data_IF_316355639293
#
_entry.id   IF_316355639293
#
_cell.length_a   1.000
_cell.length_b   1.000
_cell.length_c   1.000
_cell.angle_alpha   90.00
_cell.angle_beta   90.00
_cell.angle_gamma   90.00
#
_symmetry.space_group_name_H-M   'P 1'
#
loop_
_entity.id
_entity.type
_entity.pdbx_description
1 polymer ?
#
# COMPACT_ATOMS: atom_id res chain seq x y z
N UNK A 1 6.99 -6.84 -19.72
CA UNK A 1 7.16 -6.41 -18.24
C UNK A 1 7.24 -4.53 -18.16
N UNK A 2 5.88 -4.14 -17.64
CA UNK A 2 5.69 -3.08 -17.76
C UNK A 2 6.45 -2.10 -16.97
N UNK A 3 6.42 -0.83 -17.30
CA UNK A 3 7.54 0.36 -16.53
C UNK A 3 6.81 1.36 -15.52
N UNK A 4 6.87 2.20 -15.13
CA UNK A 4 6.15 3.39 -14.30
C UNK A 4 5.83 4.27 -15.17
N UNK A 5 6.85 4.53 -16.22
CA UNK A 5 6.70 5.41 -17.29
C UNK A 5 5.24 5.23 -18.20
N UNK A 6 4.89 3.97 -17.89
CA UNK A 6 3.86 3.43 -19.00
C UNK A 6 2.41 2.86 -18.19
N UNK A 7 2.79 3.05 -16.64
CA UNK A 7 1.59 3.05 -15.76
C UNK A 7 0.75 3.63 -16.00
N UNK A 8 -0.93 3.38 -16.14
CA UNK A 8 -2.46 3.91 -15.87
C UNK A 8 -2.56 3.47 -14.88
N UNK A 9 -3.45 4.55 -13.92
CA UNK A 9 -4.20 4.47 -13.21
C UNK A 9 -5.14 3.14 -13.67
N UNK A 10 -5.66 2.28 -12.44
CA UNK A 10 -6.66 1.00 -12.92
C UNK A 10 -6.83 0.52 -11.24
N UNK A 11 -8.27 0.91 -11.65
CA UNK A 11 -8.93 0.77 -9.76
C UNK A 11 -9.54 -0.87 -9.69
N UNK A 12 -9.07 -1.55 -10.60
CA UNK A 12 -9.48 -2.69 -10.82
C UNK A 12 -8.30 -4.07 -10.65
N UNK A 13 -7.23 -3.10 -10.62
CA UNK A 13 -5.90 -3.98 -10.39
C UNK A 13 -4.83 -3.45 -9.47
N UNK A 14 -4.34 -4.30 -8.74
CA UNK A 14 -3.71 -4.10 -7.44
C UNK A 14 -2.01 -4.47 -8.64
N UNK A 15 -0.90 -3.26 -8.11
CA UNK A 15 0.16 -3.94 -8.75
C UNK A 15 1.58 -4.14 -7.85
N UNK A 16 2.80 -4.09 -7.88
CA UNK A 16 3.99 -4.34 -6.95
C UNK A 16 4.92 -2.85 -8.36
N UNK A 17 5.15 -2.11 -7.57
CA UNK A 17 6.61 -1.40 -8.22
C UNK A 17 7.67 -1.71 -7.26
N UNK A 18 9.01 -2.25 -8.16
CA UNK A 18 9.75 -2.15 -7.39
C UNK A 18 10.85 -1.33 -8.07
N UNK A 19 11.39 -0.74 -6.66
CA UNK A 19 12.28 0.61 -6.96
C UNK A 19 14.08 0.21 -6.17
N UNK A 20 14.85 0.47 -6.72
CA UNK A 20 16.16 0.60 -6.30
C UNK A 20 16.85 1.05 -5.39
N UNK A 21 16.26 2.59 -5.29
CA UNK A 21 16.66 3.72 -5.78
C UNK A 21 17.12 3.73 -3.85
N UNK A 22 16.79 3.26 -2.95
CA UNK A 22 17.25 3.76 -1.56
C UNK A 22 18.03 2.12 -1.17
N UNK A 23 17.88 0.76 -2.07
CA UNK A 23 18.43 0.08 -1.08
C UNK A 23 18.73 -1.06 -2.80
N UNK A 24 19.53 -2.02 -2.42
CA UNK A 24 20.61 -2.78 -3.66
C UNK A 24 19.53 -3.52 -3.44
N UNK A 25 18.78 -4.30 -2.09
CA UNK A 25 17.70 -5.25 -2.43
C UNK A 25 16.66 -4.94 -2.80
N UNK A 26 16.07 -3.77 -3.25
CA UNK A 26 15.16 -3.08 -4.02
C UNK A 26 13.45 -3.03 -3.15
N UNK A 27 13.34 -1.95 -2.67
CA UNK A 27 12.15 -1.48 -2.12
C UNK A 27 10.64 -1.97 -3.17
N UNK A 28 9.78 -2.18 -2.68
CA UNK A 28 8.65 -2.80 -2.90
C UNK A 28 7.17 -1.57 -2.73
N UNK A 29 6.90 -1.19 -4.06
CA UNK A 29 5.52 -0.97 -3.18
C UNK A 29 4.33 -1.46 -3.51
N UNK A 30 3.30 -1.91 -2.91
CA UNK A 30 2.61 -2.63 -3.35
C UNK A 30 0.94 -1.92 -2.71
N UNK A 31 -0.15 -1.66 -4.09
CA UNK A 31 -1.58 -1.21 -4.35
C UNK A 31 -2.28 -1.35 -5.54
N UNK A 32 -3.19 -0.22 -5.63
CA UNK A 32 -4.40 0.01 -6.04
C UNK A 32 -3.73 1.13 -6.89
N UNK A 33 -3.32 1.34 -7.73
CA UNK A 33 -2.87 2.73 -8.90
C UNK A 33 -4.26 3.67 -8.77
N UNK A 34 -4.00 5.08 -7.84
CA UNK A 34 -5.32 5.90 -8.13
C UNK A 34 -4.45 7.17 -9.05
N UNK A 35 -3.32 7.21 -9.19
CA UNK A 35 -3.09 8.19 -9.97
C UNK A 35 -0.85 8.31 -9.99
N UNK A 36 -0.78 9.07 -11.01
CA UNK A 36 0.39 8.87 -11.85
C UNK A 36 0.50 10.11 -12.84
N UNK A 37 1.77 10.78 -11.89
CA UNK A 37 1.97 12.03 -12.51
C UNK A 37 3.55 12.17 -12.79
N UNK A 38 3.43 12.91 -14.33
CA UNK A 38 5.18 13.18 -13.98
C UNK A 38 5.71 14.29 -13.01
N UNK A 39 6.75 13.97 -11.81
CA UNK A 39 7.01 14.74 -11.21
C UNK A 39 8.02 15.95 -11.80
N UNK A 40 9.37 15.06 -12.30
CA UNK A 40 10.23 15.36 -13.28
C UNK A 40 10.74 14.76 -13.93
N UNK A 41 10.55 15.41 -15.45
CA UNK A 41 10.71 14.60 -16.84
C UNK A 41 12.65 14.52 -16.93
N UNK A 42 13.21 15.70 -16.43
CA UNK A 42 14.66 15.62 -17.11
C UNK A 42 15.42 14.38 -16.31
N UNK A 43 14.33 13.88 -15.09
CA UNK A 43 15.11 12.92 -14.10
C UNK A 43 14.22 11.76 -14.33
N UNK A 44 13.10 11.75 -14.88
CA UNK A 44 12.31 10.56 -15.45
C UNK A 44 11.57 10.04 -14.28
N UNK A 45 11.38 10.93 -13.31
CA UNK A 45 10.60 10.86 -12.04
C UNK A 45 8.94 11.07 -11.63
N UNK A 46 8.38 10.22 -11.33
CA UNK A 46 7.10 9.99 -11.50
C UNK A 46 6.54 9.84 -10.17
N UNK A 47 5.41 10.79 -9.60
CA UNK A 47 4.66 10.74 -8.32
C UNK A 47 3.73 9.41 -8.24
N UNK A 48 3.61 8.45 -8.05
CA UNK A 48 2.43 7.45 -8.13
C UNK A 48 1.51 7.40 -6.24
N UNK A 49 0.58 7.32 -7.05
CA UNK A 49 -0.04 7.41 -5.55
C UNK A 49 -0.98 5.96 -5.78
N UNK A 50 -0.75 4.75 -4.53
CA UNK A 50 -1.59 3.79 -4.48
C UNK A 50 -2.58 3.88 -3.08
N UNK A 51 -3.32 3.01 -3.45
CA UNK A 51 -4.21 2.91 -2.14
C UNK A 51 -3.97 1.14 -1.80
N UNK A 52 -4.14 1.13 -0.72
CA UNK A 52 -3.80 0.08 0.12
C UNK A 52 -4.94 -0.63 0.37
N UNK A 53 -5.87 -1.76 0.30
CA UNK A 53 -7.21 -1.69 0.27
C UNK A 53 -6.95 -2.76 1.89
N UNK A 54 -5.84 -3.34 2.13
CA UNK A 54 -5.18 -3.76 3.30
C UNK A 54 -5.83 -2.89 4.79
N UNK A 55 -5.69 -1.33 4.61
CA UNK A 55 -5.50 -0.63 5.41
C UNK A 55 -6.34 0.95 5.22
N UNK A 56 -6.97 0.36 4.47
CA UNK A 56 -8.07 1.58 4.06
C UNK A 56 -6.58 2.73 3.77
N UNK A 57 -6.14 3.16 2.94
CA UNK A 57 -5.23 3.92 3.25
C UNK A 57 -4.02 4.55 1.44
N UNK A 58 -3.92 5.78 1.09
CA UNK A 58 -3.44 6.25 0.34
C UNK A 58 -2.03 6.51 0.77
N UNK A 59 -0.75 6.00 -0.35
CA UNK A 59 0.26 6.62 -0.03
C UNK A 59 0.76 6.72 -1.73
N UNK A 60 1.81 8.48 -1.28
CA UNK A 60 2.00 8.76 -2.79
C UNK A 60 4.16 8.05 -2.65
N UNK A 61 4.06 7.87 -3.71
CA UNK A 61 5.59 7.29 -3.62
C UNK A 61 6.19 7.74 -5.23
N UNK A 62 7.64 8.41 -4.85
CA UNK A 62 8.56 8.85 -5.71
C UNK A 62 9.80 8.02 -6.24
N UNK A 63 9.21 7.61 -7.97
CA UNK A 63 9.79 6.73 -8.13
C UNK A 63 10.36 6.81 -9.45
N UNK A 64 11.58 5.82 -10.13
CA UNK A 64 11.69 6.54 -11.35
C UNK A 64 11.02 5.87 -12.50
N UNK A 65 10.64 6.43 -13.48
CA UNK A 65 9.99 5.93 -15.29
C UNK A 65 10.38 4.43 -15.45
N UNK A 66 11.82 4.23 -15.24
CA UNK A 66 12.22 2.73 -15.42
C UNK A 66 12.04 1.68 -13.76
N UNK A 67 11.69 1.85 -13.29
CA UNK A 67 11.49 0.80 -12.22
C UNK A 67 10.04 0.02 -12.70
N UNK A 68 10.37 -1.11 -11.95
CA UNK A 68 9.52 -2.43 -12.63
C UNK A 68 7.86 -2.35 -12.23
N UNK A 69 6.99 -2.62 -13.00
CA UNK A 69 5.76 -2.64 -12.60
C UNK A 69 5.80 -4.34 -12.72
N UNK A 70 5.48 -5.18 -12.17
CA UNK A 70 5.17 -6.46 -11.81
C UNK A 70 3.64 -6.53 -11.18
N UNK A 71 3.31 -8.15 -11.02
CA UNK A 71 1.42 -8.55 -10.07
C UNK A 71 1.84 -8.36 -8.65
N UNK A 72 1.67 -8.41 -7.67
CA UNK A 72 1.69 -8.23 -6.19
C UNK A 72 2.06 -9.50 -6.14
N UNK A 73 3.25 -10.30 -5.94
CA UNK A 73 3.69 -11.48 -5.39
C UNK A 73 3.23 -12.25 -4.55
N UNK A 74 2.57 -11.08 -3.73
CA UNK A 74 1.90 -11.24 -2.06
C UNK A 74 0.35 -10.71 -2.11
N UNK A 75 -0.93 -11.37 -2.58
CA UNK A 75 -1.84 -10.76 -1.91
C UNK A 75 -2.02 -10.65 -0.66
N UNK A 76 -2.06 -9.16 -0.25
CA UNK A 76 -1.85 -8.90 1.02
C UNK A 76 -3.24 -9.48 2.22
N UNK A 77 -3.52 -10.30 2.89
CA UNK A 77 -4.30 -11.11 3.68
C UNK A 77 -5.35 -9.92 3.49
N UNK A 78 -6.35 -10.45 3.66
CA UNK A 78 -7.80 -9.81 3.77
C UNK A 78 -7.09 -8.43 5.17
N UNK A 79 -7.34 -7.44 5.45
CA UNK A 79 -7.18 -6.49 6.22
C UNK A 79 -8.02 -6.94 7.72
N UNK A 80 -6.90 -7.30 8.86
CA UNK A 80 -7.37 -7.30 10.27
C UNK A 80 -8.69 -7.13 10.88
N UNK A 81 -9.52 -6.49 9.80
CA UNK A 81 -10.98 -5.56 10.34
C UNK A 81 -11.59 -6.44 11.06
N UNK A 82 -11.76 -8.04 10.84
CA UNK A 82 -12.75 -8.64 11.94
C UNK A 82 -11.98 -8.51 13.00
N UNK A 83 -10.56 -9.21 13.07
CA UNK A 83 -10.34 -8.52 14.32
C UNK A 83 -10.00 -7.80 15.21
N UNK A 84 -10.01 -6.60 14.09
CA UNK A 84 -10.02 -5.12 15.00
C UNK A 84 -11.09 -5.06 15.65
N UNK A 85 -12.35 -5.22 14.81
CA UNK A 85 -13.70 -4.67 15.48
C UNK A 85 -13.86 -5.59 16.28
N UNK A 86 -13.77 -6.94 16.66
CA UNK A 86 -14.27 -7.47 17.55
C UNK A 86 -13.20 -7.33 18.84
N UNK A 87 -11.92 -7.08 18.79
CA UNK A 87 -11.05 -6.56 19.72
C UNK A 87 -11.32 -5.49 20.69
N UNK A 88 -11.83 -4.40 19.33
CA UNK A 88 -12.65 -3.01 19.73
C UNK A 88 -14.05 -3.75 20.40
N UNK A 89 -14.62 -4.44 20.27
CA UNK A 89 -15.96 -4.45 20.92
C UNK A 89 -15.86 -5.22 22.48
N UNK A 90 -15.25 -5.92 22.46
CA UNK A 90 -14.44 -6.65 23.65
C UNK A 90 -13.49 -5.48 24.70
N UNK A 91 -12.89 -5.02 24.03
CA UNK A 91 -12.72 -3.58 24.88
C UNK A 91 -13.57 -2.60 25.69
N UNK A 92 -14.60 -2.26 24.59
CA UNK A 92 -15.35 -1.53 24.98
C UNK A 92 -16.77 -2.49 26.29
N UNK A 93 -16.97 -3.87 25.61
CA UNK A 93 -17.67 -4.53 26.78
C UNK A 93 -16.86 -4.49 27.91
N UNK A 94 -15.93 -4.81 28.17
CA UNK A 94 -15.03 -4.85 29.37
C UNK A 94 -15.00 -3.58 30.03
N UNK A 95 -14.76 -2.61 29.21
CA UNK A 95 -14.84 -1.09 29.90
C UNK A 95 -16.54 -1.06 30.95
N UNK A 96 -17.40 -1.02 29.92
CA UNK A 96 -18.97 -1.51 30.91
C UNK A 96 -19.53 -2.10 31.54
N UNK A 97 -18.06 -3.46 31.58
CA UNK A 97 -18.48 -4.08 32.68
C UNK A 97 -17.56 -4.07 33.87
N UNK A 98 -16.90 -3.03 33.52
CA UNK A 98 -15.81 -2.22 34.84
C UNK A 98 -14.70 -3.63 35.35
N UNK A 99 -14.18 -4.19 33.82
CA UNK A 99 -13.80 -5.28 34.53
C UNK A 99 -12.04 -4.53 33.79
N UNK A 100 -10.95 -5.30 34.51
CA UNK A 100 -9.58 -4.13 34.03
C UNK A 100 -9.19 -4.87 32.35
N UNK A 101 -8.20 -3.80 31.53
CA UNK A 101 -7.53 -4.27 30.40
C UNK A 101 -7.42 -5.64 30.25
N UNK A 102 -7.31 -6.58 28.81
CA UNK A 102 -6.30 -7.60 28.98
C UNK A 102 -4.79 -7.56 28.86
N UNK A 103 -3.89 -7.94 29.81
CA UNK A 103 -3.05 -7.64 29.39
C UNK A 103 -2.27 -8.68 28.06
N UNK A 104 -1.41 -7.73 27.34
CA UNK A 104 -0.95 -8.37 26.13
C UNK A 104 -0.03 -9.46 26.26
#
# INVERSE_FOLDING_TARGET
MATVAELQPDPSQAVRIVSYRESSNGVYYDGIVRAVTCANADQNLYAVTLYKPTYNSESTHYVYGTDQVTEPTRTAGPANTDRSYADRQRAFDRQNAGLPPEDE
#
